data_IF_219689288931
#
_entry.id   IF_219689288931
#
_cell.length_a   1.000
_cell.length_b   1.000
_cell.length_c   1.000
_cell.angle_alpha   90.00
_cell.angle_beta   90.00
_cell.angle_gamma   90.00
#
_symmetry.space_group_name_H-M   'P 1'
#
loop_
_entity.id
_entity.type
_entity.pdbx_description
1 polymer ?
#
# COMPACT_ATOMS: atom_id res chain seq x y z
N UNK A 1 -17.59 33.51 -12.61
CA UNK A 1 -17.29 31.91 -12.56
C UNK A 1 -16.81 31.29 -13.58
N UNK A 2 -18.16 30.92 -14.09
CA UNK A 2 -18.20 30.47 -15.83
C UNK A 2 -17.24 30.66 -16.61
N UNK A 3 -16.91 32.13 -17.17
CA UNK A 3 -16.20 32.59 -17.80
C UNK A 3 -14.33 32.10 -17.53
N UNK A 4 -13.92 32.25 -16.32
CA UNK A 4 -12.58 32.02 -15.85
C UNK A 4 -12.57 29.81 -15.58
N UNK A 5 -13.32 29.78 -15.49
CA UNK A 5 -13.46 28.25 -15.43
C UNK A 5 -13.92 27.71 -17.01
N UNK A 6 -14.74 27.84 -17.40
CA UNK A 6 -15.34 27.56 -18.68
C UNK A 6 -14.04 28.10 -19.74
N UNK A 7 -14.82 28.95 -19.98
CA UNK A 7 -14.20 29.90 -20.92
C UNK A 7 -12.52 30.01 -21.32
N UNK A 8 -11.42 30.39 -19.60
CA UNK A 8 -10.67 30.59 -19.78
C UNK A 8 -9.73 29.06 -19.54
N UNK A 9 -10.81 28.05 -18.56
CA UNK A 9 -9.66 26.66 -18.64
C UNK A 9 -9.06 26.76 -17.29
N UNK A 10 -9.38 27.81 -16.38
CA UNK A 10 -8.61 27.77 -14.99
C UNK A 10 -9.65 26.72 -14.10
N UNK A 11 -8.73 26.11 -13.95
CA UNK A 11 -9.06 24.94 -12.82
C UNK A 11 -8.91 25.02 -11.22
N UNK A 12 -9.86 25.03 -10.44
CA UNK A 12 -9.70 25.08 -9.08
C UNK A 12 -8.57 23.91 -8.45
N UNK A 13 -8.12 24.22 -7.01
CA UNK A 13 -6.72 23.23 -6.51
C UNK A 13 -7.98 21.72 -6.55
N UNK A 14 -9.23 21.79 -5.45
CA UNK A 14 -9.68 20.59 -5.41
C UNK A 14 -9.92 20.13 -7.04
N UNK A 15 -10.52 20.93 -7.42
CA UNK A 15 -10.80 20.47 -9.02
C UNK A 15 -9.75 19.73 -9.69
N UNK A 16 -8.43 20.10 -9.78
CA UNK A 16 -7.36 19.71 -10.49
C UNK A 16 -6.70 18.26 -9.47
N UNK A 17 -7.41 18.53 -8.47
CA UNK A 17 -7.03 17.17 -7.63
C UNK A 17 -7.90 15.78 -7.49
N UNK A 18 -9.06 16.15 -8.00
CA UNK A 18 -10.25 15.06 -8.28
C UNK A 18 -9.39 14.62 -9.47
N UNK A 19 -9.65 15.36 -10.71
CA UNK A 19 -9.00 15.08 -12.34
C UNK A 19 -8.13 14.57 -11.54
N UNK A 20 -6.99 14.45 -10.85
CA UNK A 20 -5.40 13.96 -11.38
C UNK A 20 -4.66 14.89 -12.06
N UNK A 21 -4.91 15.84 -11.78
CA UNK A 21 -3.69 17.11 -12.99
C UNK A 21 -2.94 17.51 -11.81
N UNK A 22 -3.10 17.56 -10.58
CA UNK A 22 -2.82 17.76 -9.31
C UNK A 22 -2.50 16.97 -8.51
N UNK A 23 -1.37 16.74 -7.32
CA UNK A 23 -1.45 15.30 -6.36
C UNK A 23 -1.89 16.30 -5.42
N UNK A 24 -2.73 15.40 -4.23
CA UNK A 24 -3.23 16.30 -3.08
C UNK A 24 -2.05 16.17 -1.57
N UNK A 25 -1.05 15.81 -2.30
CA UNK A 25 0.14 16.32 -1.16
C UNK A 25 0.39 17.70 -1.55
N UNK A 26 0.58 18.31 -2.36
CA UNK A 26 1.11 19.50 -2.96
C UNK A 26 0.64 20.66 -1.46
N UNK A 27 1.19 21.48 -1.47
CA UNK A 27 0.65 22.18 -0.53
C UNK A 27 -0.49 23.57 -0.95
N UNK A 28 -1.29 23.67 -0.04
CA UNK A 28 -2.57 24.37 -0.51
C UNK A 28 -3.29 24.95 1.01
N UNK A 29 -3.74 25.83 0.54
CA UNK A 29 -4.74 26.75 1.67
C UNK A 29 -6.52 26.46 1.17
N UNK A 30 -6.97 26.06 2.11
CA UNK A 30 -8.33 25.85 2.35
C UNK A 30 -9.03 26.10 3.42
N UNK A 31 -10.13 26.43 3.55
CA UNK A 31 -10.99 27.48 4.18
C UNK A 31 -12.12 26.06 4.56
N UNK A 32 -11.98 26.32 6.32
CA UNK A 32 -13.83 25.27 6.73
C UNK A 32 -14.78 26.08 6.07
N UNK A 33 -15.70 25.17 5.66
CA UNK A 33 -16.82 25.47 4.96
C UNK A 33 -17.99 24.73 5.84
N UNK A 34 -18.04 23.64 6.52
CA UNK A 34 -18.51 23.19 7.16
C UNK A 34 -17.73 22.46 8.46
N UNK A 35 -18.46 21.80 9.37
CA UNK A 35 -18.31 21.10 10.37
C UNK A 35 -19.23 20.09 10.72
N UNK A 36 -19.15 18.80 10.37
CA UNK A 36 -20.30 17.79 10.70
C UNK A 36 -19.77 17.40 11.99
N UNK A 37 -20.76 18.30 12.87
CA UNK A 37 -20.09 17.54 14.28
C UNK A 37 -21.30 15.96 14.75
N UNK A 38 -20.56 15.31 15.21
CA UNK A 38 -20.86 14.19 16.25
C UNK A 38 -21.66 14.84 17.29
N UNK A 39 -23.32 14.03 17.79
CA UNK A 39 -23.98 14.84 18.78
C UNK A 39 -23.10 15.38 20.44
N UNK A 40 -23.78 16.62 19.96
CA UNK A 40 -23.32 17.61 21.59
C UNK A 40 -24.07 16.47 22.60
N UNK A 41 -22.94 16.35 23.33
CA UNK A 41 -23.51 15.21 25.09
C UNK A 41 -23.86 16.33 25.66
N UNK A 42 -23.69 17.55 25.59
CA UNK A 42 -23.63 18.64 26.86
C UNK A 42 -25.36 19.45 26.37
N UNK A 43 -26.18 19.52 25.50
CA UNK A 43 -27.47 19.68 24.87
C UNK A 43 -28.60 19.37 25.72
N UNK A 44 -28.21 18.54 25.97
CA UNK A 44 -29.69 17.42 26.56
C UNK A 44 -30.01 17.39 27.95
N UNK A 45 -29.49 17.60 29.06
CA UNK A 45 -29.94 17.52 30.13
C UNK A 45 -30.75 19.12 30.69
N UNK A 46 -31.51 19.30 29.52
CA UNK A 46 -32.97 20.61 30.20
C UNK A 46 -33.35 20.36 29.16
N UNK A 47 -34.72 18.74 29.69
CA UNK A 47 -35.70 19.21 29.71
C UNK A 47 -36.47 17.66 29.58
N UNK A 48 -37.42 18.07 31.13
CA UNK A 48 -38.66 16.87 31.15
C UNK A 48 -38.12 15.52 31.33
N UNK A 49 -38.19 15.12 32.76
CA UNK A 49 -38.54 13.50 32.89
C UNK A 49 -39.85 13.01 32.06
N UNK A 50 -39.78 11.92 31.01
CA UNK A 50 -41.06 11.22 31.15
C UNK A 50 -40.39 10.20 30.59
N UNK A 51 -40.96 9.01 31.06
CA UNK A 51 -40.67 7.36 30.80
C UNK A 51 -41.08 6.98 29.72
N UNK A 52 -40.67 6.45 29.06
CA UNK A 52 -41.25 5.60 27.32
C UNK A 52 -40.15 4.33 26.95
N UNK A 53 -40.82 2.97 26.78
CA UNK A 53 -39.92 2.09 26.61
C UNK A 53 -38.97 2.09 25.03
N UNK A 54 -39.50 3.35 24.34
CA UNK A 54 -38.63 3.72 22.82
C UNK A 54 -36.86 4.14 23.51
N UNK A 55 -36.97 3.85 24.69
CA UNK A 55 -35.09 4.33 24.73
C UNK A 55 -34.28 3.42 24.26
N UNK A 56 -34.63 1.85 24.17
CA UNK A 56 -33.23 0.97 23.81
C UNK A 56 -32.96 1.21 22.25
N UNK A 57 -33.80 1.63 20.93
CA UNK A 57 -33.54 1.43 19.69
C UNK A 57 -33.09 2.97 19.72
N UNK A 58 -33.16 4.02 20.25
CA UNK A 58 -32.36 5.26 20.21
C UNK A 58 -31.16 5.46 20.79
N UNK A 59 -30.98 4.65 22.04
CA UNK A 59 -29.49 4.25 22.51
C UNK A 59 -28.56 3.71 21.79
N UNK A 60 -28.82 2.87 20.89
CA UNK A 60 -27.89 1.83 19.87
C UNK A 60 -28.16 2.86 18.86
N UNK A 61 -28.47 3.58 17.98
CA UNK A 61 -28.40 4.63 17.06
C UNK A 61 -27.51 5.47 17.76
N UNK A 62 -28.06 6.39 19.30
CA UNK A 62 -27.10 7.61 19.75
C UNK A 62 -25.68 7.05 19.89
N UNK A 63 -25.48 5.62 20.17
CA UNK A 63 -24.13 4.75 20.68
C UNK A 63 -22.93 4.62 18.94
N UNK A 64 -23.96 4.90 17.78
CA UNK A 64 -23.38 4.46 16.70
C UNK A 64 -23.42 6.04 16.36
N UNK A 65 -24.36 7.13 16.77
CA UNK A 65 -23.70 8.53 16.24
C UNK A 65 -22.44 8.59 17.15
N UNK A 66 -21.99 8.61 18.41
CA UNK A 66 -21.28 8.49 18.69
C UNK A 66 -19.31 7.63 18.12
N UNK A 67 -19.75 6.61 17.66
CA UNK A 67 -18.55 6.65 17.45
C UNK A 67 -18.45 7.19 15.70
N UNK A 68 -19.29 7.87 15.20
CA UNK A 68 -18.65 8.73 13.74
C UNK A 68 -17.54 9.71 14.55
N UNK A 69 -16.49 9.40 13.40
CA UNK A 69 -15.16 10.52 13.72
C UNK A 69 -16.04 12.58 13.04
N UNK A 70 -15.77 12.90 13.62
CA UNK A 70 -16.26 14.50 13.12
C UNK A 70 -15.07 14.53 12.11
N UNK A 71 -16.27 14.90 10.85
CA UNK A 71 -15.90 15.13 9.41
C UNK A 71 -16.30 16.56 8.94
N UNK A 72 -15.20 17.58 8.82
CA UNK A 72 -15.21 18.79 8.18
C UNK A 72 -14.99 18.65 7.07
N UNK A 73 -15.95 19.73 6.06
CA UNK A 73 -15.96 19.97 4.72
C UNK A 73 -14.86 21.18 4.77
N UNK A 74 -14.08 21.18 3.64
CA UNK A 74 -12.68 22.37 2.96
C UNK A 74 -13.03 22.26 1.46
N UNK A 75 -13.26 24.24 1.61
CA UNK A 75 -13.18 24.63 0.11
C UNK A 75 -12.05 25.57 -0.01
N UNK A 76 -11.56 25.22 -1.46
CA UNK A 76 -10.89 26.20 -2.44
C UNK A 76 -11.58 27.50 -2.67
N UNK A 77 -12.64 27.81 -2.61
CA UNK A 77 -13.73 28.33 -3.23
C UNK A 77 -14.43 28.50 -4.27
N UNK A 78 -13.88 27.91 -4.36
CA UNK A 78 -14.76 26.75 -5.90
C UNK A 78 -15.83 25.94 -5.56
N UNK A 79 -14.65 24.74 -4.90
CA UNK A 79 -15.64 23.50 -4.46
C UNK A 79 -15.26 23.38 -3.11
N UNK A 80 -15.66 22.65 -2.27
CA UNK A 80 -15.88 21.77 -1.32
C UNK A 80 -15.76 20.35 -1.53
N UNK A 81 -14.50 19.63 -0.14
CA UNK A 81 -15.17 18.49 -0.66
C UNK A 81 -14.69 17.97 1.02
N UNK A 82 -15.47 16.59 1.32
CA UNK A 82 -15.15 16.79 2.54
C UNK A 82 -13.80 16.20 3.17
N UNK A 83 -13.40 15.91 4.54
CA UNK A 83 -12.06 15.87 4.68
C UNK A 83 -11.97 15.31 5.99
N UNK A 84 -11.22 13.88 6.32
CA UNK A 84 -11.50 13.06 7.27
C UNK A 84 -9.88 13.58 8.26
N UNK A 85 -10.32 13.70 8.77
CA UNK A 85 -9.48 14.28 10.29
C UNK A 85 -8.52 13.22 10.86
N UNK A 86 -7.19 13.59 11.49
CA UNK A 86 -6.42 12.69 12.10
C UNK A 86 -7.07 12.60 13.61
N UNK A 87 -7.10 11.57 14.48
CA UNK A 87 -7.19 12.00 15.77
C UNK A 87 -6.78 13.25 16.70
N UNK A 88 -5.35 13.37 16.56
CA UNK A 88 -4.86 14.72 17.13
C UNK A 88 -5.95 15.90 16.97
N UNK A 89 -6.17 16.05 15.31
CA UNK A 89 -6.84 17.17 14.59
C UNK A 89 -8.60 17.20 15.42
N UNK A 90 -9.21 15.31 15.39
CA UNK A 90 -10.49 15.77 16.07
C UNK A 90 -10.47 16.23 17.47
N UNK A 91 -9.55 15.83 18.35
CA UNK A 91 -9.76 16.68 19.38
C UNK A 91 -9.06 18.38 19.46
N UNK A 92 -8.55 18.80 18.61
CA UNK A 92 -8.67 20.39 18.57
C UNK A 92 -10.04 20.67 17.86
N UNK A 93 -10.80 19.95 17.27
CA UNK A 93 -11.76 20.25 16.72
C UNK A 93 -13.34 20.29 17.95
N UNK A 94 -12.78 18.91 18.58
CA UNK A 94 -13.29 19.30 19.96
C UNK A 94 -13.18 20.04 20.88
N UNK A 95 -11.97 20.48 20.98
CA UNK A 95 -11.62 21.75 21.75
C UNK A 95 -11.85 22.97 20.97
N UNK A 96 -12.74 23.17 20.25
CA UNK A 96 -12.92 24.02 18.91
C UNK A 96 -12.35 24.97 18.90
N UNK A 97 -10.70 24.78 18.47
CA UNK A 97 -9.52 25.13 17.88
C UNK A 97 -9.84 25.33 16.20
N UNK A 98 -10.85 24.11 16.03
CA UNK A 98 -11.17 24.62 14.58
C UNK A 98 -12.16 25.05 14.19
N UNK A 99 -12.20 25.83 13.56
CA UNK A 99 -14.01 26.68 13.34
C UNK A 99 -13.95 27.36 12.17
N UNK A 100 -15.63 26.92 11.76
CA UNK A 100 -16.00 27.60 10.57
C UNK A 100 -15.28 28.81 9.87
N UNK A 101 -14.73 28.66 9.09
CA UNK A 101 -14.39 30.37 8.29
C UNK A 101 -12.55 30.47 8.38
N UNK A 102 -12.24 29.05 9.29
CA UNK A 102 -10.84 29.47 9.59
C UNK A 102 -10.26 28.84 8.17
N UNK A 103 -8.97 29.35 7.91
CA UNK A 103 -8.10 29.02 7.04
C UNK A 103 -7.03 28.14 7.29
N UNK A 104 -6.57 26.89 6.69
CA UNK A 104 -5.80 26.26 7.35
C UNK A 104 -5.15 25.69 5.77
N UNK A 105 -3.45 25.98 6.29
CA UNK A 105 -2.63 25.47 5.08
C UNK A 105 -2.54 24.11 5.73
N UNK A 106 -2.65 23.06 4.54
CA UNK A 106 -2.27 21.45 4.19
C UNK A 106 -1.19 21.61 3.31
N UNK A 107 -0.45 19.98 3.92
CA UNK A 107 0.53 19.89 3.17
C UNK A 107 0.31 18.61 3.08
N UNK A 108 0.28 17.79 2.27
CA UNK A 108 0.57 16.11 2.71
C UNK A 108 -0.40 15.51 2.89
N UNK A 109 -1.88 15.93 2.53
CA UNK A 109 -2.72 15.14 1.85
C UNK A 109 -2.89 13.82 1.46
N UNK A 110 -3.71 13.31 1.59
CA UNK A 110 -4.24 11.79 0.84
C UNK A 110 -5.45 11.99 0.68
N UNK A 111 -6.23 10.98 -0.72
CA UNK A 111 -7.39 10.86 -0.76
C UNK A 111 -7.51 9.80 -0.38
N UNK A 112 -8.86 9.18 0.03
CA UNK A 112 -9.65 8.08 0.41
C UNK A 112 -10.55 8.04 -0.55
N UNK A 113 -10.46 7.19 -0.81
CA UNK A 113 -11.97 6.63 -1.82
C UNK A 113 -11.91 7.12 -3.69
N UNK A 114 -10.82 7.35 -3.51
CA UNK A 114 -10.11 7.81 -5.06
C UNK A 114 -9.84 6.62 -5.48
N UNK A 115 -10.24 6.05 -7.16
CA UNK A 115 -10.03 5.12 -7.87
C UNK A 115 -9.43 5.57 -9.42
N UNK A 116 -9.58 6.36 -9.32
CA UNK A 116 -9.27 7.69 -10.55
C UNK A 116 -9.56 8.88 -11.02
N UNK A 117 -9.56 9.96 -11.65
CA UNK A 117 -10.00 10.89 -12.46
C UNK A 117 -11.68 10.95 -12.47
N UNK A 118 -11.79 11.81 -11.30
CA UNK A 118 -13.29 11.88 -11.13
C UNK A 118 -14.00 13.37 -11.65
N UNK A 119 -15.11 13.40 -11.84
CA UNK A 119 -15.81 15.08 -11.75
C UNK A 119 -16.04 15.07 -10.41
N UNK A 120 -15.71 16.78 -10.04
CA UNK A 120 -16.64 16.85 -8.77
C UNK A 120 -18.27 16.47 -8.74
N UNK A 121 -18.57 16.55 -9.25
CA UNK A 121 -20.22 16.22 -9.02
C UNK A 121 -20.44 14.26 -8.55
N UNK A 122 -19.71 13.37 -9.24
CA UNK A 122 -19.55 12.25 -9.12
C UNK A 122 -18.34 12.20 -7.98
N UNK A 123 -17.46 12.89 -7.85
CA UNK A 123 -16.94 12.45 -6.02
C UNK A 123 -17.37 13.11 -5.11
N UNK A 124 -18.44 13.55 -4.85
CA UNK A 124 -19.24 14.62 -3.76
C UNK A 124 -19.65 13.36 -2.77
N UNK A 125 -19.48 13.18 -1.95
CA UNK A 125 -19.79 11.79 -0.89
C UNK A 125 -18.93 10.85 -1.03
N UNK A 126 -18.12 10.21 -2.10
CA UNK A 126 -17.41 9.22 -2.29
C UNK A 126 -16.03 9.45 -2.07
N UNK A 127 -15.39 10.55 -2.30
CA UNK A 127 -13.83 10.78 -2.10
C UNK A 127 -13.91 12.25 -0.77
N UNK A 128 -13.28 11.79 -0.04
CA UNK A 128 -12.92 12.44 1.08
C UNK A 128 -11.23 12.64 1.38
N UNK A 129 -11.20 13.94 1.79
CA UNK A 129 -9.48 14.72 1.92
C UNK A 129 -9.13 14.07 3.30
N UNK A 130 -8.23 13.03 3.35
CA UNK A 130 -7.11 12.52 4.55
C UNK A 130 -6.08 13.83 4.92
N UNK A 131 -6.63 14.48 6.04
CA UNK A 131 -6.06 15.69 6.48
C UNK A 131 -5.33 15.42 7.46
N UNK A 132 -4.05 15.64 8.08
CA UNK A 132 -2.79 15.06 9.40
C UNK A 132 -2.17 16.34 9.79
N UNK A 133 -2.55 16.11 11.02
CA UNK A 133 -1.96 17.17 12.19
C UNK A 133 -0.73 17.58 11.76
N UNK A 134 0.62 16.75 11.42
CA UNK A 134 1.88 17.28 11.22
C UNK A 134 1.93 17.82 9.48
N UNK A 135 1.14 18.09 9.27
CA UNK A 135 0.59 17.89 7.22
C UNK A 135 0.03 20.02 7.83
N UNK A 136 -1.01 20.11 9.05
CA UNK A 136 -1.87 21.00 8.81
C UNK A 136 -1.34 22.03 9.84
N UNK A 137 -1.64 23.59 9.07
CA UNK A 137 -1.02 24.28 9.67
C UNK A 137 -2.56 25.61 10.16
N UNK A 138 -2.31 26.37 10.08
CA UNK A 138 -3.10 27.75 10.64
C UNK A 138 -2.80 28.60 9.71
N UNK A 139 -3.10 29.34 8.54
CA UNK A 139 -2.91 30.14 7.43
C UNK A 139 -3.65 31.38 7.80
N UNK A 140 -2.86 32.50 7.29
CA UNK A 140 -3.12 34.35 7.53
C UNK A 140 -4.73 33.89 7.44
N UNK A 141 -5.51 35.32 7.73
CA UNK A 141 -6.80 35.35 7.49
C UNK A 141 -6.37 36.03 5.69
N UNK A 142 -5.45 36.81 5.16
CA UNK A 142 -5.30 36.98 3.98
C UNK A 142 -4.86 36.54 2.88
N UNK A 143 -4.35 35.14 3.05
CA UNK A 143 -3.73 34.09 2.44
C UNK A 143 -4.82 33.83 1.22
N UNK A 144 -4.30 33.31 0.30
CA UNK A 144 -4.87 33.12 -0.94
C UNK A 144 -5.60 31.55 -1.03
N UNK A 145 -6.69 31.00 -0.96
CA UNK A 145 -7.06 29.83 -1.16
C UNK A 145 -6.41 29.25 -2.21
N UNK A 146 -6.67 27.70 -2.37
CA UNK A 146 -5.71 27.42 -3.12
C UNK A 146 -4.36 26.84 -3.11
N UNK A 147 -3.43 26.35 -4.42
CA UNK A 147 -2.19 25.26 -4.02
C UNK A 147 -1.09 26.63 -3.85
N UNK A 148 -0.36 26.81 -3.03
CA UNK A 148 0.44 27.82 -2.67
C UNK A 148 1.93 27.58 -3.50
N UNK A 149 2.68 28.84 -4.05
CA UNK A 149 3.90 28.59 -4.36
C UNK A 149 4.93 28.69 -3.69
N UNK A 150 4.80 28.97 -2.90
CA UNK A 150 5.68 29.32 -1.94
C UNK A 150 5.87 27.42 -1.17
N UNK A 151 7.12 27.06 -0.29
CA UNK A 151 7.22 25.95 0.20
C UNK A 151 7.02 26.30 1.85
N UNK A 152 5.96 26.04 2.51
CA UNK A 152 5.53 26.36 4.01
C UNK A 152 7.02 26.05 4.33
N UNK A 153 6.81 27.03 6.16
CA UNK A 153 8.27 26.73 7.02
C UNK A 153 7.67 25.59 7.46
N UNK A 154 9.50 24.77 7.49
CA UNK A 154 9.86 22.88 8.58
C UNK A 154 8.71 22.90 10.08
N UNK A 155 8.10 22.14 10.00
CA UNK A 155 7.98 21.34 10.99
C UNK A 155 9.16 20.94 12.05
N UNK A 156 8.91 22.13 13.30
CA UNK A 156 10.39 21.67 14.68
C UNK A 156 9.82 19.78 14.85
N UNK A 157 10.48 19.55 14.92
CA UNK A 157 10.82 18.18 15.71
C UNK A 157 10.26 18.09 17.04
N UNK A 158 10.24 18.96 18.08
CA UNK A 158 9.21 18.92 18.92
C UNK A 158 7.87 18.82 19.12
N UNK A 159 7.22 19.38 17.70
CA UNK A 159 5.69 19.56 17.51
C UNK A 159 5.34 18.45 16.69
N UNK A 160 6.04 17.55 16.25
CA UNK A 160 5.47 16.24 15.54
C UNK A 160 5.12 15.21 16.33
N UNK A 161 3.88 15.01 16.02
CA UNK A 161 3.01 13.41 16.71
C UNK A 161 3.12 12.59 16.11
N UNK A 162 3.24 11.37 17.03
CA UNK A 162 3.37 10.04 16.47
C UNK A 162 2.20 9.23 15.92
N UNK A 163 0.58 10.06 16.19
CA UNK A 163 -0.53 9.44 15.46
C UNK A 163 -0.73 10.60 14.31
N UNK A 164 -0.05 11.77 14.34
CA UNK A 164 -0.10 12.77 13.08
C UNK A 164 0.22 12.95 11.78
N UNK A 165 -0.05 11.34 10.92
CA UNK A 165 0.67 11.42 9.75
C UNK A 165 1.70 12.08 9.57
N UNK A 166 2.20 11.67 8.18
CA UNK A 166 3.60 11.95 7.34
C UNK A 166 3.63 13.58 7.71
N UNK A 167 4.81 13.76 7.99
CA UNK A 167 5.56 15.19 8.26
C UNK A 167 6.28 15.54 7.05
N UNK A 168 5.92 16.39 6.61
CA UNK A 168 6.04 16.84 4.98
C UNK A 168 7.66 17.80 4.98
N UNK A 169 7.95 18.50 5.60
CA UNK A 169 9.24 18.85 5.87
C UNK A 169 9.39 19.08 7.35
N UNK A 170 10.78 18.01 7.71
CA UNK A 170 11.07 19.28 8.97
C UNK A 170 12.82 19.55 9.19
N UNK A 171 13.44 20.18 9.87
CA UNK A 171 14.98 20.23 9.71
C UNK A 171 15.26 19.51 10.84
N UNK A 172 16.57 18.83 10.67
CA UNK A 172 17.45 18.04 11.79
C UNK A 172 18.77 18.34 11.10
N UNK A 173 19.58 17.80 12.31
CA UNK A 173 21.13 17.96 12.66
C UNK A 173 21.26 16.51 13.01
N UNK A 174 22.33 15.80 12.07
CA UNK A 174 22.68 14.41 11.96
C UNK A 174 23.19 14.85 13.53
N UNK A 175 22.95 13.92 14.65
CA UNK A 175 23.73 13.61 15.95
C UNK A 175 24.72 12.76 15.73
N UNK A 176 24.62 11.42 15.33
CA UNK A 176 25.11 10.34 15.01
C UNK A 176 25.19 9.27 13.76
N UNK A 177 25.68 8.52 13.15
CA UNK A 177 25.46 8.26 11.86
C UNK A 177 25.79 6.42 12.80
N UNK A 178 24.24 5.81 12.62
CA UNK A 178 24.73 4.05 12.95
C UNK A 178 24.80 3.49 12.23
N UNK A 179 25.68 2.15 12.45
CA UNK A 179 26.32 1.03 11.13
C UNK A 179 24.74 0.67 10.30
N UNK A 180 24.67 -0.19 8.95
CA UNK A 180 23.79 -0.41 8.02
C UNK A 180 23.29 -1.91 9.49
N UNK A 181 22.30 -1.59 9.69
CA UNK A 181 21.66 -2.86 9.83
C UNK A 181 20.45 -4.05 9.47
N UNK A 182 20.69 -4.98 8.60
CA UNK A 182 19.41 -5.57 8.07
C UNK A 182 18.59 -6.41 8.62
N UNK A 183 17.47 -6.33 8.09
CA UNK A 183 16.11 -6.82 9.28
C UNK A 183 15.35 -7.68 7.87
N UNK A 184 15.51 -8.75 8.62
CA UNK A 184 14.89 -9.78 8.40
C UNK A 184 13.06 -9.88 8.52
N UNK A 185 12.23 -10.10 7.26
CA UNK A 185 10.83 -10.86 8.27
C UNK A 185 10.53 -12.25 7.81
N UNK A 186 10.30 -12.80 8.90
CA UNK A 186 9.95 -14.06 8.73
C UNK A 186 8.76 -14.45 8.95
N UNK A 187 8.17 -15.51 7.93
CA UNK A 187 6.67 -16.28 7.69
C UNK A 187 5.67 -16.14 8.92
N UNK A 188 6.39 -16.25 10.58
CA UNK A 188 5.17 -16.01 11.53
C UNK A 188 5.21 -14.40 11.65
N UNK A 189 5.76 -13.81 11.24
CA UNK A 189 5.41 -12.24 11.18
C UNK A 189 6.82 -11.47 12.04
N UNK A 190 7.24 -12.31 12.76
CA UNK A 190 8.36 -11.57 13.40
C UNK A 190 9.44 -10.78 13.01
N UNK A 191 10.56 -10.31 13.15
CA UNK A 191 11.55 -9.38 12.50
C UNK A 191 13.16 -9.95 13.06
N UNK A 192 13.64 -10.38 12.67
CA UNK A 192 14.97 -10.34 13.39
C UNK A 192 15.58 -9.00 12.88
N UNK A 193 16.98 -8.27 13.26
CA UNK A 193 17.85 -7.72 12.88
C UNK A 193 19.01 -8.38 13.18
N UNK A 194 20.08 -8.19 12.12
CA UNK A 194 21.28 -8.11 12.40
C UNK A 194 22.63 -7.12 11.72
N UNK A 195 23.49 -6.99 12.32
CA UNK A 195 24.56 -6.55 11.72
C UNK A 195 25.25 -7.24 10.26
N UNK A 196 26.50 -6.48 9.70
CA UNK A 196 26.24 -7.10 8.33
C UNK A 196 26.97 -7.98 8.45
N UNK A 197 28.10 -7.82 9.16
CA UNK A 197 28.83 -9.30 9.91
C UNK A 197 27.60 -10.83 9.72
N UNK A 198 26.81 -10.57 10.69
CA UNK A 198 25.87 -11.36 11.17
C UNK A 198 24.86 -12.05 9.66
N UNK A 199 24.45 -11.00 9.23
CA UNK A 199 23.88 -11.10 7.74
C UNK A 199 24.56 -12.11 6.40
N UNK A 200 26.18 -11.57 6.89
CA UNK A 200 26.81 -12.34 5.38
C UNK A 200 27.15 -13.97 5.86
N UNK A 201 27.21 -14.16 7.47
CA UNK A 201 27.43 -15.45 7.79
C UNK A 201 26.01 -15.98 7.26
N UNK A 202 24.66 -15.42 7.95
CA UNK A 202 23.23 -16.29 7.24
C UNK A 202 23.16 -16.23 5.86
N UNK A 203 23.22 -15.47 5.12
CA UNK A 203 23.88 -15.37 3.54
C UNK A 203 24.08 -16.52 3.18
N UNK A 204 25.46 -16.91 3.68
CA UNK A 204 26.42 -18.31 3.42
C UNK A 204 25.46 -19.36 4.20
N UNK A 205 25.13 -19.55 5.05
CA UNK A 205 24.52 -20.55 5.47
C UNK A 205 23.08 -20.99 4.32
N UNK A 206 22.67 -19.95 3.80
CA UNK A 206 21.65 -19.90 3.48
C UNK A 206 22.13 -20.78 1.75
N UNK A 207 23.23 -19.97 1.12
CA UNK A 207 23.88 -20.70 -0.19
C UNK A 207 24.38 -21.86 0.31
N UNK A 208 24.98 -22.50 1.50
CA UNK A 208 25.15 -23.76 1.39
C UNK A 208 24.06 -24.50 1.55
N UNK A 209 22.81 -24.20 2.38
CA UNK A 209 21.60 -24.82 2.68
C UNK A 209 21.06 -25.11 0.87
N UNK A 210 21.21 -24.60 0.45
CA UNK A 210 20.57 -23.92 -1.29
C UNK A 210 21.53 -25.30 -2.05
N UNK A 211 22.66 -24.91 -1.85
CA UNK A 211 23.71 -25.41 -2.78
C UNK A 211 23.30 -27.05 -2.54
N UNK A 212 23.33 -27.77 -1.41
CA UNK A 212 22.82 -29.03 -0.78
C UNK A 212 21.55 -29.74 -1.21
N UNK A 213 20.51 -28.65 -1.28
CA UNK A 213 19.11 -29.19 -1.54
C UNK A 213 18.97 -29.24 -3.16
N UNK A 214 19.81 -28.11 -3.78
CA UNK A 214 20.40 -28.69 -5.63
C UNK A 214 21.10 -29.93 -5.37
N UNK A 215 22.08 -29.95 -4.89
CA UNK A 215 22.86 -31.76 -5.15
C UNK A 215 22.52 -32.80 -5.07
N UNK A 216 21.80 -32.45 -3.67
CA UNK A 216 20.40 -33.37 -3.73
C UNK A 216 19.25 -33.96 -4.45
N UNK A 217 18.79 -32.66 -5.30
CA UNK A 217 17.90 -32.84 -6.16
C UNK A 217 19.02 -33.77 -7.87
N UNK A 218 19.91 -32.59 -7.86
CA UNK A 218 20.87 -33.41 -9.06
C UNK A 218 21.18 -34.87 -8.86
N UNK A 219 21.54 -35.43 -7.42
CA UNK A 219 21.97 -36.79 -7.31
C UNK A 219 20.46 -37.86 -7.53
N UNK A 220 19.27 -37.56 -7.06
CA UNK A 220 18.11 -37.94 -7.50
C UNK A 220 18.19 -37.94 -8.48
N UNK A 221 18.02 -37.25 -9.34
CA UNK A 221 17.98 -37.34 -11.36
C UNK A 221 19.07 -37.85 -11.65
N UNK A 222 20.27 -37.85 -11.18
CA UNK A 222 21.13 -38.55 -11.97
C UNK A 222 21.06 -40.29 -11.18
N UNK A 223 20.41 -40.88 -9.70
CA UNK A 223 20.15 -42.04 -9.64
C UNK A 223 19.17 -42.62 -10.41
N UNK A 224 18.06 -41.43 -10.95
CA UNK A 224 16.86 -41.62 -11.20
C UNK A 224 17.00 -42.13 -12.67
N UNK A 225 18.45 -41.53 -13.34
CA UNK A 225 18.39 -41.50 -15.13
C UNK A 225 19.97 -42.76 -14.96
N UNK A 226 20.66 -43.02 -13.61
CA UNK A 226 21.08 -44.13 -14.13
C UNK A 226 20.90 -45.26 -12.89
N UNK A 227 19.20 -45.60 -12.67
CA UNK A 227 18.53 -46.69 -12.44
C UNK A 227 17.65 -46.91 -13.58
N UNK A 228 17.90 -46.61 -15.00
CA UNK A 228 17.48 -47.28 -16.08
C UNK A 228 18.47 -48.21 -16.16
N UNK A 229 18.14 -49.82 -15.88
CA UNK A 229 18.96 -51.03 -15.58
C UNK A 229 19.59 -50.96 -16.88
N UNK A 230 20.86 -51.20 -16.87
CA UNK A 230 21.54 -51.60 -18.79
C UNK A 230 21.32 -53.22 -18.70
N UNK A 231 20.55 -53.67 -18.02
CA UNK A 231 20.29 -55.34 -17.98
C UNK A 231 18.60 -55.13 -19.42
N UNK A 232 17.90 -53.80 -19.20
CA UNK A 232 16.76 -54.24 -20.33
C UNK A 232 17.38 -54.05 -21.57
N UNK A 233 16.71 -54.97 -22.29
CA UNK A 233 16.43 -55.15 -24.24
C UNK A 233 16.78 -54.00 -24.71
N UNK A 234 16.48 -53.04 -24.53
CA UNK A 234 16.29 -51.72 -24.92
C UNK A 234 17.42 -51.23 -24.98
N UNK A 235 18.15 -51.36 -23.36
CA UNK A 235 19.58 -50.35 -22.64
C UNK A 235 20.76 -51.13 -23.96
N UNK A 236 20.50 -52.39 -24.15
CA UNK A 236 21.49 -52.75 -25.09
C UNK A 236 21.38 -52.81 -25.90
N UNK A 237 19.93 -52.26 -27.19
CA UNK A 237 19.85 -51.96 -28.46
C UNK A 237 20.20 -50.63 -28.44
N UNK A 238 20.34 -49.05 -27.68
CA UNK A 238 20.84 -48.57 -27.91
C UNK A 238 22.31 -48.14 -27.74
N UNK A 239 23.16 -48.96 -26.87
CA UNK A 239 24.36 -49.01 -26.86
C UNK A 239 24.57 -49.76 -28.15
N UNK A 240 24.86 -50.76 -28.77
CA UNK A 240 24.49 -51.05 -29.84
C UNK A 240 24.39 -50.43 -30.92
N UNK A 241 23.57 -49.74 -31.15
CA UNK A 241 23.04 -48.52 -32.33
C UNK A 241 24.50 -47.03 -32.26
N UNK A 242 24.42 -46.78 -30.48
CA UNK A 242 25.82 -46.08 -30.59
C UNK A 242 26.97 -46.29 -31.00
N UNK A 243 27.71 -47.87 -31.07
CA UNK A 243 28.94 -47.88 -31.38
C UNK A 243 29.06 -48.62 -32.80
N UNK A 244 27.80 -48.53 -33.34
CA UNK A 244 27.43 -49.01 -34.76
C UNK A 244 27.94 -47.76 -36.06
N UNK A 245 28.71 -48.28 -36.76
CA UNK A 245 29.43 -47.59 -38.27
C UNK A 245 28.12 -47.33 -39.20
N UNK A 246 27.00 -47.90 -39.07
CA UNK A 246 25.98 -47.35 -39.69
C UNK A 246 24.43 -48.04 -39.20
N UNK A 247 24.12 -47.34 -38.30
CA UNK A 247 22.85 -47.48 -37.26
C UNK A 247 21.43 -47.70 -37.76
N UNK A 248 21.23 -47.24 -39.03
CA UNK A 248 19.86 -47.15 -39.62
C UNK A 248 19.92 -48.40 -40.76
N UNK A 249 20.76 -49.19 -41.13
CA UNK A 249 20.69 -50.39 -41.44
C UNK A 249 20.67 -51.44 -39.99
N UNK A 250 21.23 -51.09 -38.84
CA UNK A 250 21.01 -51.75 -37.70
C UNK A 250 19.82 -52.30 -37.24
N UNK A 251 19.15 -50.75 -37.33
CA UNK A 251 17.81 -50.69 -37.18
C UNK A 251 16.81 -51.42 -37.62
N UNK A 252 17.00 -51.57 -38.80
CA UNK A 252 16.31 -52.44 -40.19
C UNK A 252 16.14 -54.17 -39.81
N UNK A 253 17.06 -54.14 -39.10
CA UNK A 253 17.32 -55.97 -39.19
C UNK A 253 16.83 -56.68 -37.52
N UNK A 254 16.46 -55.29 -36.71
CA UNK A 254 15.42 -56.08 -35.73
C UNK A 254 13.78 -55.95 -35.69
N UNK A 255 13.65 -56.88 -34.92
CA UNK A 255 12.29 -57.47 -34.32
C UNK A 255 10.99 -56.82 -34.20
N UNK A 256 9.85 -56.88 -34.75
CA UNK A 256 8.74 -56.27 -34.10
C UNK A 256 8.93 -55.62 -32.53
N UNK A 257 9.02 -56.87 -31.79
CA UNK A 257 9.56 -56.75 -30.39
C UNK A 257 10.35 -55.99 -30.19
N UNK A 258 11.51 -56.09 -30.62
CA UNK A 258 12.46 -55.17 -29.74
C UNK A 258 12.72 -53.84 -30.35
N UNK A 259 12.14 -53.24 -31.29
CA UNK A 259 11.60 -52.22 -31.67
C UNK A 259 10.49 -51.81 -30.51
N UNK A 260 9.83 -52.17 -29.84
CA UNK A 260 8.80 -51.72 -29.31
C UNK A 260 9.04 -51.54 -27.66
N UNK A 261 10.22 -52.25 -27.09
CA UNK A 261 11.06 -52.67 -26.27
C UNK A 261 12.17 -50.88 -26.17
N UNK A 262 13.00 -51.07 -27.38
CA UNK A 262 13.70 -50.09 -27.62
C UNK A 262 13.15 -48.70 -27.34
N UNK A 263 11.51 -48.17 -28.56
CA UNK A 263 11.18 -46.98 -28.70
C UNK A 263 10.42 -46.94 -26.73
N UNK A 264 10.13 -47.60 -26.13
CA UNK A 264 10.00 -47.64 -24.30
C UNK A 264 11.02 -47.34 -24.09
N UNK A 265 11.90 -47.55 -23.99
CA UNK A 265 13.21 -47.29 -23.43
C UNK A 265 13.87 -45.31 -23.81
N UNK A 266 13.65 -45.07 -24.90
CA UNK A 266 13.98 -44.03 -25.41
C UNK A 266 12.98 -43.19 -24.78
N UNK A 267 11.86 -43.65 -24.60
CA UNK A 267 10.48 -42.32 -24.01
C UNK A 267 11.30 -42.13 -22.45
N UNK A 268 11.57 -43.40 -21.51
CA UNK A 268 11.83 -43.74 -20.51
C UNK A 268 13.16 -42.57 -20.51
N UNK A 269 13.95 -42.50 -21.20
CA UNK A 269 14.90 -41.57 -21.37
C UNK A 269 14.55 -40.04 -21.40
N UNK A 270 13.83 -40.05 -22.11
CA UNK A 270 13.71 -38.28 -22.74
C UNK A 270 12.74 -37.87 -21.30
N UNK A 271 11.73 -38.42 -20.38
CA UNK A 271 11.59 -38.07 -18.91
C UNK A 271 12.45 -37.63 -17.92
N UNK A 272 13.54 -38.31 -18.37
CA UNK A 272 14.39 -38.16 -17.10
C UNK A 272 15.53 -36.71 -17.74
#
# INVERSE_FOLDING_TARGET
RYDREVNNGHRSAIKKILEGNALPSLMMVLCISAIYSHPDVHKLEAVGTDENENSIKNKSLLAAKRNMPAHIELTDGWYALEASLDVALSEQLQKRKLFIGQKLRIWGASLCGWTGPVSFHEASGTVKLMVHVNGSYRARWDDPLGFCKHVGPPLAFKCIKASGGRVPRTLVGVARIYPVLYKERLPDGSSIVRSERMERKALQLYHQRVSKIAEDIMSEQDENCASTDDSEEGAKICKMLEQAAEPEVMMAGLTSEQMISFSSYQAKQKVC
#
